data_IF_205099184022
#
_entry.id   IF_205099184022
#
_cell.length_a   1.000
_cell.length_b   1.000
_cell.length_c   1.000
_cell.angle_alpha   90.00
_cell.angle_beta   90.00
_cell.angle_gamma   90.00
#
_symmetry.space_group_name_H-M   'P 1'
#
loop_
_entity.id
_entity.type
_entity.pdbx_description
1 polymer ?
#
# COMPACT_ATOMS: atom_id res chain seq x y z
N UNK A 1 3.27 2.72 7.32
CA UNK A 1 4.17 3.39 6.99
C UNK A 1 4.90 4.24 8.65
N UNK A 2 5.00 3.65 9.79
CA UNK A 2 4.97 4.16 11.29
C UNK A 2 6.39 4.24 11.89
N UNK A 3 7.02 3.38 10.89
CA UNK A 3 8.70 3.24 11.24
C UNK A 3 9.11 4.80 11.22
N UNK A 4 10.33 5.35 11.63
CA UNK A 4 10.55 6.37 11.36
C UNK A 4 11.16 7.15 9.78
N UNK A 5 12.04 5.91 9.59
CA UNK A 5 13.11 6.07 8.45
C UNK A 5 12.26 5.24 7.34
N UNK A 6 10.61 5.04 6.91
CA UNK A 6 9.91 4.02 5.76
C UNK A 6 8.66 5.42 5.87
N UNK A 7 8.69 5.41 4.22
CA UNK A 7 7.96 6.38 3.59
C UNK A 7 7.48 5.67 2.19
N UNK A 8 6.64 6.39 1.80
CA UNK A 8 5.57 5.32 0.80
C UNK A 8 4.55 5.83 -0.12
N UNK A 9 4.71 6.44 -1.20
CA UNK A 9 3.37 6.89 -1.90
C UNK A 9 2.07 5.54 -1.61
N UNK A 10 1.16 5.96 -1.75
CA UNK A 10 -0.30 5.39 -1.40
C UNK A 10 -0.66 5.25 -2.57
N UNK A 11 -0.84 3.59 -3.36
CA UNK A 11 -1.17 3.36 -4.58
C UNK A 11 -0.57 3.95 -5.85
N UNK A 12 0.74 3.68 -6.17
CA UNK A 12 1.23 4.63 -6.80
C UNK A 12 1.61 4.00 -8.37
N UNK A 13 1.17 2.58 -7.95
CA UNK A 13 1.21 1.38 -9.13
C UNK A 13 2.25 1.52 -10.52
N UNK A 14 3.37 2.12 -10.14
CA UNK A 14 4.12 2.31 -11.17
C UNK A 14 4.75 0.64 -11.97
N UNK A 15 4.62 -0.64 -11.05
CA UNK A 15 4.72 -1.95 -11.73
C UNK A 15 3.78 -2.35 -12.24
N UNK A 16 2.45 -1.89 -12.52
CA UNK A 16 1.74 -2.04 -13.39
C UNK A 16 2.02 -1.92 -15.18
N UNK A 17 3.25 -1.30 -15.17
CA UNK A 17 3.54 -1.02 -16.61
C UNK A 17 4.79 -2.33 -16.63
N UNK A 18 4.42 -2.62 -18.21
CA UNK A 18 5.39 -3.57 -18.29
C UNK A 18 7.45 -2.95 -18.65
N UNK A 19 7.23 -1.60 -18.34
CA UNK A 19 8.33 -0.67 -18.40
C UNK A 19 8.18 0.37 -18.06
N UNK A 20 9.01 0.90 -17.05
CA UNK A 20 8.93 2.67 -17.06
C UNK A 20 8.18 3.82 -17.86
N UNK A 21 8.38 3.42 -19.15
CA UNK A 21 7.52 4.03 -20.48
C UNK A 21 6.20 3.40 -19.94
N UNK A 22 5.85 2.50 -20.27
CA UNK A 22 4.27 1.96 -20.68
C UNK A 22 3.60 2.18 -19.01
N UNK A 23 4.34 2.40 -17.75
CA UNK A 23 3.53 2.83 -16.47
C UNK A 23 2.25 4.08 -17.22
N UNK A 24 2.78 5.15 -18.04
CA UNK A 24 2.30 6.34 -18.57
C UNK A 24 0.71 5.85 -19.19
N UNK A 25 0.45 4.70 -19.32
CA UNK A 25 -1.04 4.14 -19.99
C UNK A 25 -1.51 3.29 -18.38
N UNK A 26 -0.80 3.41 -17.44
CA UNK A 26 -1.62 2.74 -16.05
C UNK A 26 -2.44 3.88 -15.35
N UNK A 27 -3.64 3.90 -15.71
CA UNK A 27 -5.06 4.96 -15.33
C UNK A 27 -5.70 4.35 -14.18
N UNK A 28 -6.04 5.28 -12.95
CA UNK A 28 -5.50 7.05 -12.67
C UNK A 28 -3.92 6.55 -12.07
N UNK A 29 -3.12 5.73 -12.01
CA UNK A 29 -1.98 5.66 -10.98
C UNK A 29 -0.81 6.50 -11.59
N UNK A 30 -0.71 6.93 -12.93
CA UNK A 30 -0.01 7.43 -13.50
C UNK A 30 -0.54 9.21 -13.11
N UNK A 31 -1.41 9.58 -12.90
CA UNK A 31 -2.12 10.76 -13.30
C UNK A 31 -1.47 10.98 -11.14
N UNK A 32 -1.62 10.17 -10.02
CA UNK A 32 -1.92 9.84 -9.50
C UNK A 32 -0.51 10.86 -8.56
N UNK A 33 0.69 10.11 -9.61
CA UNK A 33 1.98 10.83 -9.09
C UNK A 33 2.66 12.31 -8.85
N UNK A 34 1.54 13.11 -9.50
CA UNK A 34 1.46 14.73 -9.56
C UNK A 34 0.18 15.63 -8.35
N UNK A 35 -0.42 14.72 -7.73
CA UNK A 35 -1.33 14.71 -6.66
C UNK A 35 -0.35 15.53 -5.25
N UNK A 36 -0.77 16.11 -4.59
CA UNK A 36 0.44 16.90 -3.69
C UNK A 36 0.53 15.80 -2.48
N UNK A 37 1.39 15.48 -1.97
CA UNK A 37 2.08 15.04 -1.01
C UNK A 37 1.34 14.48 0.49
N UNK A 38 0.11 15.66 0.16
CA UNK A 38 -0.83 15.72 1.22
C UNK A 38 -1.80 14.96 1.51
N UNK A 39 -2.19 14.46 0.19
CA UNK A 39 -3.26 13.18 0.00
C UNK A 39 -2.08 11.97 0.17
N UNK A 40 -0.75 11.95 0.71
CA UNK A 40 0.16 10.26 0.61
C UNK A 40 0.33 10.15 -0.95
N UNK A 41 0.52 10.80 -1.98
CA UNK A 41 0.81 10.88 -3.05
C UNK A 41 2.89 11.17 -3.08
N UNK A 42 2.83 10.97 -4.74
CA UNK A 42 4.19 11.31 -4.56
C UNK A 42 4.73 12.80 -4.81
N UNK A 43 3.99 13.84 -5.39
CA UNK A 43 3.77 15.06 -5.32
C UNK A 43 4.75 15.23 -6.40
N UNK A 44 4.92 14.56 -7.65
CA UNK A 44 5.88 14.97 -8.67
C UNK A 44 5.70 16.41 -8.74
N UNK A 45 6.35 17.39 -9.81
CA UNK A 45 6.20 18.28 -10.96
C UNK A 45 6.07 17.01 -11.82
N UNK A 46 5.20 17.95 -13.53
CA UNK A 46 4.97 17.16 -14.46
C UNK A 46 5.74 16.66 -15.32
N UNK A 47 7.17 17.95 -15.43
CA UNK A 47 8.59 17.31 -15.46
C UNK A 47 9.21 16.22 -15.22
N UNK A 48 9.09 16.37 -13.62
CA UNK A 48 9.42 15.56 -12.92
C UNK A 48 8.87 13.83 -13.20
N UNK A 49 7.72 13.91 -12.99
CA UNK A 49 7.04 12.72 -13.77
C UNK A 49 7.31 12.26 -15.26
N UNK A 50 7.47 12.69 -15.91
CA UNK A 50 8.12 12.32 -17.23
C UNK A 50 9.37 11.99 -17.29
N UNK A 51 10.62 12.42 -16.86
CA UNK A 51 11.29 12.32 -16.34
C UNK A 51 11.97 10.69 -16.14
N UNK A 52 10.75 10.60 -15.11
CA UNK A 52 10.90 8.87 -14.31
C UNK A 52 10.50 7.89 -15.34
N UNK A 53 9.46 8.15 -16.44
CA UNK A 53 9.23 7.20 -17.64
C UNK A 53 10.54 7.48 -18.36
N UNK A 54 11.49 7.82 -18.65
CA UNK A 54 13.15 7.65 -19.32
C UNK A 54 13.89 6.78 -18.92
N UNK A 55 13.42 6.30 -17.54
CA UNK A 55 14.17 5.11 -16.25
C UNK A 55 14.04 4.06 -17.61
N UNK A 56 15.64 3.62 -17.39
CA UNK A 56 15.97 2.47 -18.26
C UNK A 56 15.39 1.44 -17.77
N UNK A 57 14.86 1.32 -16.50
CA UNK A 57 14.28 0.09 -15.48
C UNK A 57 13.78 1.03 -14.49
N UNK A 58 13.12 -0.27 -13.46
CA UNK A 58 12.41 -0.06 -12.52
C UNK A 58 13.31 0.35 -11.69
N UNK A 59 14.16 -0.32 -11.40
CA UNK A 59 14.83 0.33 -10.30
C UNK A 59 15.51 1.90 -10.20
N UNK A 60 15.55 1.83 -11.40
CA UNK A 60 16.18 3.43 -11.97
C UNK A 60 15.03 4.22 -12.01
N UNK A 61 13.74 4.13 -12.20
CA UNK A 61 12.63 4.64 -11.47
C UNK A 61 12.71 4.95 -10.16
N UNK A 62 12.58 4.30 -9.32
CA UNK A 62 12.51 4.58 -8.21
C UNK A 62 13.90 5.12 -7.20
N UNK A 63 14.48 4.85 -8.18
CA UNK A 63 15.95 5.93 -7.75
C UNK A 63 15.56 7.47 -8.12
N UNK A 64 15.13 7.73 -8.84
CA UNK A 64 14.73 9.21 -9.74
C UNK A 64 13.28 9.60 -8.69
N UNK A 65 12.63 8.66 -8.47
CA UNK A 65 11.24 9.06 -7.66
C UNK A 65 11.74 9.31 -6.67
N UNK A 66 12.74 8.26 -5.68
CA UNK A 66 12.85 8.88 -4.15
C UNK A 66 13.72 10.23 -4.34
N UNK A 67 14.59 10.40 -5.20
CA UNK A 67 14.93 12.02 -5.50
C UNK A 67 14.38 12.65 -5.45
N UNK A 68 13.30 12.86 -6.09
CA UNK A 68 12.49 13.81 -7.09
C UNK A 68 11.67 14.39 -5.88
N UNK A 69 10.74 13.44 -5.48
CA UNK A 69 9.38 13.59 -4.02
C UNK A 69 9.93 14.35 -3.57
N UNK A 70 9.14 15.22 -3.04
CA UNK A 70 8.96 16.32 -1.76
C UNK A 70 9.07 14.92 -0.62
N UNK A 71 8.09 13.74 -0.66
CA UNK A 71 7.69 13.10 0.40
C UNK A 71 9.20 12.59 1.40
N UNK A 72 10.31 13.05 0.18
CA UNK A 72 11.77 11.83 0.96
C UNK A 72 12.64 13.21 1.36
N UNK A 73 12.12 14.63 0.87
CA UNK A 73 12.88 15.67 1.90
C UNK A 73 12.57 16.51 2.99
N UNK A 74 11.98 15.73 3.87
CA UNK A 74 11.49 16.22 4.82
C UNK A 74 11.92 15.07 5.91
N UNK A 75 12.52 15.37 6.80
CA UNK A 75 13.22 14.25 7.02
C UNK A 75 12.42 13.35 8.66
N UNK A 76 13.65 12.17 8.22
CA UNK A 76 14.56 11.53 8.53
C UNK A 76 14.92 11.33 6.82
N UNK A 77 15.96 12.40 6.63
CA UNK A 77 16.67 12.29 5.27
C UNK A 77 16.37 11.13 3.89
N UNK A 78 17.38 11.31 3.15
CA UNK A 78 17.74 10.53 1.49
C UNK A 78 17.98 9.47 1.97
N UNK A 79 18.29 8.49 3.16
CA UNK A 79 18.28 7.57 3.48
C UNK A 79 17.22 6.52 3.90
N UNK A 80 15.86 7.15 3.81
CA UNK A 80 14.57 7.19 3.93
C UNK A 80 14.49 5.47 2.91
N UNK A 81 13.66 4.63 3.59
CA UNK A 81 13.31 3.60 2.92
C UNK A 81 12.35 3.99 1.97
N UNK A 82 11.67 3.41 1.13
CA UNK A 82 10.51 3.19 0.14
C UNK A 82 9.40 1.95 0.19
N UNK A 83 8.58 2.61 0.37
CA UNK A 83 7.35 1.34 0.44
C UNK A 83 6.18 1.49 -0.84
N UNK A 84 5.89 0.74 -1.52
CA UNK A 84 5.09 0.88 -2.67
C UNK A 84 4.37 0.05 -2.11
N UNK A 85 2.98 0.63 -1.72
CA UNK A 85 1.55 -0.36 -1.42
C UNK A 85 0.43 0.39 -2.78
N UNK A 86 0.52 -0.93 -3.21
CA UNK A 86 -1.01 -1.18 -4.48
C UNK A 86 -1.62 -2.31 -4.50
N UNK A 87 -2.56 -2.09 -4.26
CA UNK A 87 -3.46 -3.63 -4.39
C UNK A 87 -3.44 -4.07 -5.63
N UNK A 88 -3.62 -3.02 -6.52
CA UNK A 88 -3.40 -4.00 -8.35
C UNK A 88 -2.56 -5.12 -8.75
N UNK A 89 -1.60 -4.83 -7.98
CA UNK A 89 -0.14 -5.83 -7.90
C UNK A 89 -0.66 -7.55 -7.73
N UNK A 90 -1.66 -7.36 -6.77
CA UNK A 90 -1.91 -8.54 -6.70
C UNK A 90 -2.74 -9.15 -7.66
N UNK A 91 -3.10 -8.52 -8.69
CA UNK A 91 -3.69 -9.30 -9.87
C UNK A 91 -2.75 -10.28 -10.90
N UNK A 92 -1.80 -9.65 -10.83
CA UNK A 92 -0.75 -10.47 -11.31
C UNK A 92 1.10 -10.43 -10.77
N UNK A 93 0.96 -10.79 -9.73
CA UNK A 93 1.59 -10.96 -8.26
C UNK A 93 3.62 -11.47 -8.95
N UNK A 94 3.48 -12.66 -9.49
CA UNK A 94 4.49 -13.15 -10.62
C UNK A 94 5.31 -11.99 -11.19
N UNK A 95 4.41 -11.40 -12.29
CA UNK A 95 5.37 -10.50 -13.07
C UNK A 95 5.59 -9.08 -12.13
N UNK A 96 4.94 -8.21 -11.63
CA UNK A 96 5.78 -7.61 -10.48
C UNK A 96 6.59 -8.14 -10.04
N UNK A 97 6.89 -9.63 -9.32
CA UNK A 97 8.17 -10.27 -8.62
C UNK A 97 9.39 -10.12 -9.79
N UNK A 98 9.19 -10.96 -10.94
CA UNK A 98 9.86 -10.82 -12.02
C UNK A 98 10.70 -9.23 -12.26
N UNK A 99 9.76 -8.41 -11.91
CA UNK A 99 10.34 -6.58 -12.65
C UNK A 99 11.24 -6.44 -10.64
N UNK A 100 11.01 -6.92 -9.93
CA UNK A 100 12.06 -6.14 -8.93
C UNK A 100 12.71 -7.47 -7.87
N UNK A 101 13.92 -8.22 -8.49
CA UNK A 101 14.36 -9.57 -7.91
C UNK A 101 15.43 -8.69 -6.94
N UNK A 102 14.97 -9.56 -6.09
CA UNK A 102 15.56 -9.92 -4.54
C UNK A 102 14.64 -8.87 -3.60
N UNK A 103 13.65 -7.89 -4.14
CA UNK A 103 12.92 -7.19 -3.05
C UNK A 103 11.57 -8.30 -2.25
N UNK A 104 11.63 -7.89 -0.87
CA UNK A 104 10.80 -8.63 -0.28
C UNK A 104 9.21 -8.03 -0.33
N UNK A 105 7.85 -8.41 -0.53
CA UNK A 105 7.09 -8.32 -0.46
C UNK A 105 5.70 -8.79 0.62
N UNK A 106 5.24 -8.18 1.23
CA UNK A 106 4.19 -8.43 2.49
C UNK A 106 2.59 -8.06 1.64
N UNK A 107 1.82 -9.18 1.55
CA UNK A 107 0.63 -9.41 1.53
C UNK A 107 -0.27 -9.79 2.66
N UNK A 108 -1.26 -8.62 2.70
CA UNK A 108 -2.31 -8.23 3.43
C UNK A 108 -3.29 -9.34 2.78
N UNK A 109 -3.77 -10.37 3.69
CA UNK A 109 -5.10 -11.36 3.02
C UNK A 109 -6.12 -10.71 4.14
N UNK A 110 -7.28 -10.98 3.44
CA UNK A 110 -8.88 -11.07 4.58
C UNK A 110 -9.73 -12.37 4.11
N UNK A 111 -10.19 -12.45 4.71
CA UNK A 111 -11.70 -13.42 4.42
C UNK A 111 -12.22 -12.81 3.14
N UNK A 112 -13.06 -14.15 2.04
CA UNK A 112 -13.77 -13.30 1.24
C UNK A 112 -14.68 -12.95 1.64
N UNK A 113 -15.63 -13.37 2.51
CA UNK A 113 -16.87 -12.38 3.25
C UNK A 113 -16.15 -10.81 3.87
N UNK A 114 -15.37 -10.39 4.35
CA UNK A 114 -14.89 -9.68 4.92
C UNK A 114 -14.32 -8.56 3.72
N UNK A 115 -13.68 -9.26 2.15
CA UNK A 115 -13.38 -8.39 1.21
C UNK A 115 -14.62 -8.17 0.51
N UNK A 116 -15.77 -9.24 -0.02
CA UNK A 116 -17.04 -8.69 -0.53
C UNK A 116 -17.85 -7.57 0.34
N UNK A 117 -17.77 -7.49 1.91
CA UNK A 117 -18.18 -6.68 2.52
C UNK A 117 -17.65 -4.99 2.14
N UNK A 118 -16.53 -5.38 2.02
CA UNK A 118 -15.47 -4.12 1.97
C UNK A 118 -16.04 -3.39 0.22
N UNK A 119 -15.99 -4.20 -0.72
CA UNK A 119 -16.61 -3.71 -1.52
C UNK A 119 -17.90 -2.89 -1.79
N UNK A 120 -18.84 -4.04 -1.62
CA UNK A 120 -20.27 -3.40 -1.15
C UNK A 120 -20.30 -2.07 -0.52
N UNK A 121 -19.78 -1.89 0.71
CA UNK A 121 -19.29 -0.57 1.37
C UNK A 121 -19.20 0.12 0.23
N UNK A 122 -18.38 -0.06 -0.88
CA UNK A 122 -17.82 1.10 -1.90
C UNK A 122 -18.63 1.31 -3.14
N UNK A 123 -19.59 0.03 -3.61
CA UNK A 123 -20.08 0.49 -4.52
C UNK A 123 -21.85 0.93 -3.64
N UNK A 124 -22.26 0.91 -2.57
CA UNK A 124 -23.18 1.44 -1.85
C UNK A 124 -22.81 2.93 -1.19
N UNK A 125 -21.66 2.84 -0.99
CA UNK A 125 -21.72 4.45 -0.25
C UNK A 125 -20.62 5.44 -1.28
N UNK A 126 -19.92 4.84 -1.78
CA UNK A 126 -18.81 5.72 -2.70
C UNK A 126 -19.67 6.31 -3.73
N UNK A 127 -19.94 4.97 -4.66
CA UNK A 127 -20.68 4.60 -5.81
C UNK A 127 -21.82 5.20 -5.96
N UNK A 128 -22.59 5.61 -4.97
CA UNK A 128 -24.26 5.60 -4.54
C UNK A 128 -24.92 4.25 -5.55
N UNK A 129 -24.72 3.34 -5.72
CA UNK A 129 -25.19 2.30 -6.62
C UNK A 129 -25.68 0.64 -5.20
N UNK A 130 -26.64 0.88 -6.26
CA UNK A 130 -27.54 -0.64 -5.22
C UNK A 130 -26.66 -2.16 -5.37
N UNK A 131 -26.10 -2.42 -4.19
CA UNK A 131 -25.93 -3.84 -4.52
C UNK A 131 -26.72 -5.00 -5.25
N UNK A 132 -25.74 -5.51 -6.08
CA UNK A 132 -26.85 -6.53 -6.77
C UNK A 132 -25.85 -8.16 -6.77
N UNK A 133 -26.51 -8.85 -7.14
CA UNK A 133 -25.67 -10.68 -7.63
C UNK A 133 -24.40 -10.24 -8.65
N UNK A 134 -24.62 -9.18 -9.59
CA UNK A 134 -23.79 -8.84 -10.44
C UNK A 134 -22.23 -8.32 -9.73
N UNK A 135 -22.59 -7.59 -9.29
CA UNK A 135 -21.58 -6.87 -8.32
C UNK A 135 -20.79 -7.99 -7.92
N UNK A 136 -21.74 -8.87 -6.78
CA UNK A 136 -21.07 -10.05 -6.44
C UNK A 136 -19.92 -11.26 -6.92
N UNK A 137 -20.49 -11.43 -8.07
CA UNK A 137 -20.58 -12.24 -8.96
C UNK A 137 -18.93 -12.07 -9.47
N UNK A 138 -18.82 -10.37 -9.93
CA UNK A 138 -17.63 -9.68 -10.24
C UNK A 138 -16.61 -9.68 -9.49
N UNK A 139 -16.92 -9.31 -8.30
CA UNK A 139 -16.08 -8.82 -7.13
C UNK A 139 -15.36 -10.52 -6.82
N UNK A 140 -16.35 -11.67 -6.46
CA UNK A 140 -15.95 -12.94 -6.21
C UNK A 140 -14.67 -13.09 -7.23
N UNK A 141 -15.22 -12.95 -8.70
CA UNK A 141 -14.47 -13.65 -9.25
C UNK A 141 -12.96 -12.59 -9.24
N UNK A 142 -12.60 -11.68 -8.97
CA UNK A 142 -12.03 -10.45 -9.39
C UNK A 142 -10.82 -11.28 -7.62
N UNK A 143 -11.98 -11.37 -6.56
CA UNK A 143 -11.34 -12.04 -5.42
C UNK A 143 -10.62 -13.61 -5.75
N UNK A 144 -10.82 -14.37 -6.73
CA UNK A 144 -10.08 -15.64 -7.17
C UNK A 144 -9.00 -15.26 -7.77
N UNK A 145 -8.88 -14.53 -8.67
CA UNK A 145 -7.95 -13.94 -9.69
C UNK A 145 -6.81 -13.49 -8.93
N UNK A 146 -6.97 -12.76 -7.68
CA UNK A 146 -5.90 -12.16 -7.34
C UNK A 146 -5.34 -13.28 -6.01
N UNK A 147 -6.38 -13.92 -6.04
CA UNK A 147 -6.02 -15.31 -4.99
C UNK A 147 -5.11 -16.69 -5.86
N UNK A 148 -5.46 -16.75 -6.84
CA UNK A 148 -4.56 -17.78 -7.54
C UNK A 148 -2.88 -17.21 -8.09
N UNK A 149 -3.04 -15.60 -8.52
CA UNK A 149 -1.91 -14.80 -8.53
C UNK A 149 -1.03 -14.47 -7.00
N UNK A 150 -1.69 -15.01 -6.15
CA UNK A 150 -0.95 -15.15 -4.89
C UNK A 150 -0.08 -16.48 -4.80
N UNK A 151 -1.20 -17.42 -5.20
CA UNK A 151 -0.58 -18.84 -5.12
C UNK A 151 0.66 -19.02 -5.69
N UNK A 152 0.40 -18.23 -7.54
CA UNK A 152 1.68 -18.41 -8.34
C UNK A 152 2.68 -18.10 -7.60
N UNK A 153 2.82 -17.15 -7.36
CA UNK A 153 3.78 -16.15 -6.86
C UNK A 153 4.32 -16.90 -5.96
N UNK A 154 3.59 -17.48 -4.46
CA UNK A 154 4.59 -18.06 -3.88
C UNK A 154 4.82 -19.17 -4.06
N UNK A 155 4.20 -20.33 -5.19
CA UNK A 155 4.83 -21.38 -5.52
C UNK A 155 6.23 -21.04 -6.51
N UNK A 156 6.38 -19.47 -6.73
CA UNK A 156 7.83 -19.05 -8.31
C UNK A 156 8.72 -18.98 -6.44
N UNK A 157 8.47 -17.83 -5.84
CA UNK A 157 8.99 -16.87 -5.20
C UNK A 157 9.19 -17.53 -3.62
N UNK A 158 8.83 -18.45 -2.78
CA UNK A 158 8.67 -18.50 -1.40
C UNK A 158 9.35 -18.00 -0.46
N UNK A 159 10.55 -17.54 -0.55
CA UNK A 159 11.21 -16.55 0.39
C UNK A 159 11.18 -15.22 0.22
N UNK A 160 10.48 -14.65 -0.69
CA UNK A 160 10.45 -13.01 -1.29
C UNK A 160 8.87 -12.85 -0.69
N UNK A 161 8.16 -13.52 -0.09
CA UNK A 161 6.35 -12.95 -0.12
C UNK A 161 5.84 -13.47 1.34
N UNK A 162 5.45 -12.73 2.14
CA UNK A 162 5.03 -12.74 3.73
C UNK A 162 3.43 -12.52 3.65
N UNK A 163 2.81 -13.60 3.94
CA UNK A 163 1.54 -13.56 3.81
C UNK A 163 0.83 -12.94 5.21
N UNK A 164 0.59 -11.92 5.73
CA UNK A 164 -0.43 -11.59 6.88
C UNK A 164 -1.74 -11.86 6.70
N UNK A 165 -2.48 -12.60 7.70
CA UNK A 165 -3.68 -12.40 8.03
C UNK A 165 -4.38 -11.46 8.95
N UNK A 166 -5.39 -10.72 7.99
CA UNK A 166 -5.82 -9.00 8.94
C UNK A 166 -6.23 -9.68 10.21
N UNK A 167 -6.89 -10.67 9.92
CA UNK A 167 -8.15 -11.18 11.08
C UNK A 167 -6.91 -11.32 12.43
N UNK A 168 -5.53 -11.96 12.62
CA UNK A 168 -4.54 -12.05 13.21
C UNK A 168 -4.05 -10.62 13.47
N UNK A 169 -3.54 -10.17 12.48
CA UNK A 169 -3.11 -8.90 12.69
C UNK A 169 -4.24 -7.71 13.86
N UNK A 170 -5.31 -7.70 13.71
CA UNK A 170 -6.51 -7.00 14.72
C UNK A 170 -6.36 -7.34 16.16
N UNK A 171 -6.31 -9.01 16.24
CA UNK A 171 -5.81 -10.41 17.76
C UNK A 171 -4.78 -9.82 17.99
N UNK A 172 -3.77 -9.96 17.62
CA UNK A 172 -2.59 -9.68 17.92
C UNK A 172 -1.39 -9.11 17.28
N UNK A 173 -1.27 -7.93 17.02
CA UNK A 173 -0.77 -6.55 16.24
C UNK A 173 0.39 -6.99 16.62
N UNK A 174 0.88 -6.93 18.23
CA UNK A 174 2.68 -6.75 18.31
C UNK A 174 3.08 -7.65 17.49
N UNK A 175 2.90 -9.54 17.96
CA UNK A 175 3.11 -10.84 16.89
C UNK A 175 3.40 -10.40 15.67
N UNK A 176 1.95 -10.07 14.89
CA UNK A 176 2.33 -10.03 13.32
C UNK A 176 3.54 -9.18 13.19
N UNK A 177 3.24 -7.96 13.91
CA UNK A 177 4.10 -6.47 12.91
C UNK A 177 5.69 -7.71 13.64
N UNK A 178 6.25 -7.77 14.66
CA UNK A 178 7.61 -8.66 14.97
C UNK A 178 7.91 -9.91 13.72
N UNK A 179 7.07 -10.32 13.52
CA UNK A 179 7.18 -11.55 12.35
C UNK A 179 7.45 -10.87 10.57
N UNK A 180 6.69 -9.70 10.53
CA UNK A 180 6.43 -9.01 9.35
C UNK A 180 8.26 -8.27 9.59
N UNK A 181 8.66 -7.30 10.53
CA UNK A 181 9.86 -6.94 10.68
C UNK A 181 10.94 -7.41 10.63
N UNK A 182 10.83 -9.13 10.55
CA UNK A 182 11.61 -10.32 10.77
C UNK A 182 11.80 -10.92 9.51
N UNK A 183 10.92 -10.79 8.43
CA UNK A 183 10.64 -11.15 7.52
C UNK A 183 11.75 -10.39 6.41
N UNK A 184 11.15 -8.87 6.58
CA UNK A 184 11.94 -7.24 6.57
C UNK A 184 13.72 -6.90 6.89
N UNK A 185 13.85 -8.05 7.83
CA UNK A 185 14.80 -7.69 8.29
C UNK A 185 15.53 -6.34 9.17
N UNK A 186 14.12 -5.89 9.64
CA UNK A 186 14.00 -4.56 10.04
C UNK A 186 14.09 -4.82 11.80
N UNK A 187 14.01 -4.20 12.46
CA UNK A 187 13.98 -3.85 14.24
C UNK A 187 12.40 -3.69 14.50
N UNK A 188 11.75 -4.13 14.86
CA UNK A 188 10.37 -4.04 15.15
C UNK A 188 10.60 -3.02 16.67
N UNK A 189 9.88 -1.91 16.72
CA UNK A 189 9.67 -1.21 17.99
C UNK A 189 8.13 -1.03 18.19
N UNK A 190 7.51 -1.68 19.62
CA UNK A 190 5.88 -1.45 19.80
C UNK A 190 5.43 -0.05 19.45
N UNK A 191 6.13 0.74 19.84
CA UNK A 191 5.53 2.69 19.30
C UNK A 191 5.24 2.34 18.40
N UNK A 192 5.30 1.82 16.97
CA UNK A 192 5.50 2.18 15.80
C UNK A 192 3.86 1.78 15.58
N UNK A 193 3.11 1.23 16.39
CA UNK A 193 1.77 0.85 16.88
C UNK A 193 0.46 2.27 17.33
N UNK A 194 1.47 2.93 17.89
CA UNK A 194 0.85 4.22 18.24
C UNK A 194 0.93 5.01 17.11
N UNK A 195 1.03 5.07 15.92
CA UNK A 195 1.13 6.25 15.21
C UNK A 195 1.77 7.93 15.11
N UNK A 196 2.51 7.51 16.70
CA UNK A 196 3.07 8.93 16.58
C UNK A 196 4.07 9.51 16.03
N UNK A 197 4.92 8.65 15.45
CA UNK A 197 5.90 8.81 14.37
C UNK A 197 5.35 9.37 13.03
N UNK A 198 3.96 8.23 12.41
CA UNK A 198 3.38 8.36 10.91
C UNK A 198 2.76 9.61 11.58
N UNK A 199 2.36 10.63 12.64
CA UNK A 199 1.93 11.87 12.53
C UNK A 199 3.00 12.58 12.63
N UNK A 200 3.68 12.54 13.49
CA UNK A 200 5.06 14.07 13.15
C UNK A 200 5.69 13.90 11.70
N UNK A 201 5.67 12.67 11.11
CA UNK A 201 5.78 12.86 10.02
C UNK A 201 5.14 13.38 8.94
N UNK A 202 3.52 13.05 9.39
CA UNK A 202 2.17 13.84 8.59
C UNK A 202 2.43 15.44 8.68
N UNK A 203 2.76 15.94 9.72
CA UNK A 203 2.80 17.02 9.95
C UNK A 203 3.72 17.87 9.25
N UNK A 204 5.04 17.46 9.22
CA UNK A 204 6.46 18.16 8.53
C UNK A 204 5.88 18.33 6.97
N UNK A 205 4.80 17.55 6.45
CA UNK A 205 4.10 17.80 5.18
C UNK A 205 2.56 18.48 4.79
N UNK A 206 2.19 19.04 6.43
CA UNK A 206 1.01 19.73 6.30
C UNK A 206 -0.13 18.75 6.28
N UNK A 207 -0.27 17.47 6.79
CA UNK A 207 -1.34 16.78 6.95
C UNK A 207 -1.64 16.43 7.97
N UNK A 208 -2.78 16.33 8.33
CA UNK A 208 -3.61 15.98 9.63
C UNK A 208 -3.48 14.70 10.48
N UNK A 209 -3.14 14.99 11.62
CA UNK A 209 -3.27 13.99 12.58
C UNK A 209 -4.15 12.56 12.22
N UNK A 210 -3.76 11.72 12.22
CA UNK A 210 -4.43 10.41 12.46
C UNK A 210 -4.91 10.18 13.88
N UNK A 211 -5.15 9.48 14.63
CA UNK A 211 -5.95 8.87 15.46
C UNK A 211 -5.29 7.45 15.59
N UNK A 212 -4.09 7.38 17.06
CA UNK A 212 -3.95 6.09 17.27
C UNK A 212 -4.65 4.53 16.96
N UNK A 213 -4.49 3.43 17.32
CA UNK A 213 -5.97 2.72 17.10
C UNK A 213 -6.10 2.94 18.10
N UNK A 214 -6.89 3.28 18.98
CA UNK A 214 -7.18 3.14 20.31
C UNK A 214 -7.92 2.15 20.72
N UNK A 215 -7.28 1.40 21.58
CA UNK A 215 -7.33 0.59 22.70
C UNK A 215 -8.96 -0.11 22.43
N UNK A 216 -9.41 -1.12 21.69
CA UNK A 216 -10.09 -1.83 22.05
C UNK A 216 -9.91 -2.80 23.14
N UNK A 217 -9.00 -2.94 23.68
CA UNK A 217 -8.37 -4.09 24.63
C UNK A 217 -9.03 -3.44 26.10
N UNK A 218 -10.23 -2.62 25.97
CA UNK A 218 -10.78 -1.69 27.45
C UNK A 218 -11.98 -2.92 28.01
N UNK A 219 -12.76 -2.54 26.79
CA UNK A 219 -14.80 -2.82 26.43
C UNK A 219 -14.65 -3.86 25.78
N UNK A 220 -14.11 -4.84 25.27
CA UNK A 220 -14.68 -6.32 24.63
C UNK A 220 -15.67 -5.90 23.81
N UNK A 221 -15.30 -4.58 22.63
CA UNK A 221 -16.16 -4.56 21.42
C UNK A 221 -15.17 -4.05 20.11
N UNK A 222 -15.38 -5.05 19.59
CA UNK A 222 -14.79 -4.10 18.11
C UNK A 222 -15.11 -3.50 17.64
N UNK A 223 -15.11 -2.26 17.66
CA UNK A 223 -15.51 -0.86 16.40
C UNK A 223 -14.29 -1.09 15.28
N UNK A 224 -14.59 -1.54 14.29
CA UNK A 224 -13.03 -0.90 13.41
C UNK A 224 -13.34 0.85 13.12
N UNK A 225 -11.83 1.19 13.42
CA UNK A 225 -11.25 2.23 13.16
C UNK A 225 -13.30 3.70 11.62
N UNK A 226 -13.74 3.98 11.84
CA UNK A 226 -13.90 4.52 10.38
C UNK A 226 -13.64 5.23 10.07
N UNK A 227 -12.97 4.40 8.26
CA UNK A 227 -12.14 4.52 7.45
C UNK A 227 -13.15 5.95 7.24
N UNK A 228 -11.53 7.28 7.25
CA UNK A 228 -11.58 8.48 6.91
C UNK A 228 -12.13 8.17 5.21
N UNK A 229 -13.20 8.12 5.37
CA UNK A 229 -13.65 8.25 3.65
C UNK A 229 -13.93 9.74 3.47
N UNK A 230 -12.86 10.62 2.82
CA UNK A 230 -12.69 11.92 2.32
C UNK A 230 -12.64 11.26 0.96
N UNK A 231 -13.79 11.87 0.35
CA UNK A 231 -14.24 11.55 -0.91
C UNK A 231 -13.20 13.23 -1.31
N UNK A 232 -12.53 12.56 -2.39
CA UNK A 232 -12.08 13.72 -3.55
C UNK A 232 -12.27 13.36 -5.10
#
# INVERSE_FOLDING_TARGET
>A
MSAPHLWGGFEGGVLLGSTPRAFANQLPFFEWMTHPVTNLHWGLTVTQQQALLEAPCFADLYRRLHASSPLYHAEPHQSSWMVDKTPAYLFDLPRILDQTPGLPVVVTVKSRAAQLYSMQKVVVHQNQQTWTPQHEAYYTQKIMNATQSLQKAQDKYPHRIHVVQMTEFYRNPHSVMQEVFAFLQLSWQPHYLTLQDFNRKGHALGRPTVPAFQKAAANGTVSAPKALVRAV
#
